data_IF_790938089543
#
_entry.id   IF_790938089543
#
_cell.length_a   1.000
_cell.length_b   1.000
_cell.length_c   1.000
_cell.angle_alpha   90.00
_cell.angle_beta   90.00
_cell.angle_gamma   90.00
#
_symmetry.space_group_name_H-M   'P 1'
#
loop_
_entity.id
_entity.type
_entity.pdbx_description
1 polymer ?
#
# COMPACT_ATOMS: atom_id res chain seq x y z
N UNK A 1 9.83 30.08 7.45
CA UNK A 1 9.36 29.33 5.79
C UNK A 1 10.64 27.89 5.80
N UNK A 2 9.84 27.05 6.44
CA UNK A 2 10.72 25.73 6.24
C UNK A 2 10.59 24.88 4.80
N UNK A 3 12.13 25.22 4.34
CA UNK A 3 12.17 24.33 3.17
C UNK A 3 11.62 22.98 3.10
N UNK A 4 10.33 22.63 2.25
CA UNK A 4 9.92 20.95 2.04
C UNK A 4 10.48 20.48 1.56
N UNK A 5 12.00 20.11 1.69
CA UNK A 5 12.51 19.09 1.17
C UNK A 5 12.34 17.56 1.53
N UNK A 6 12.63 17.00 0.61
CA UNK A 6 12.66 15.29 0.57
C UNK A 6 13.59 14.93 1.08
N UNK A 7 13.78 14.27 2.59
CA UNK A 7 14.66 13.54 2.62
C UNK A 7 14.81 12.32 2.30
N UNK A 8 13.54 11.36 2.88
CA UNK A 8 13.40 10.05 2.43
C UNK A 8 12.07 9.88 1.74
N UNK A 9 12.01 8.14 1.09
CA UNK A 9 10.77 7.89 0.39
C UNK A 9 10.86 6.66 1.08
N UNK A 10 9.55 6.19 0.91
CA UNK A 10 9.22 4.58 1.11
C UNK A 10 9.74 3.90 2.81
N UNK A 11 10.48 2.65 1.93
CA UNK A 11 11.14 2.23 3.05
C UNK A 11 11.83 2.97 4.19
N UNK A 12 13.16 3.57 3.60
CA UNK A 12 13.79 4.88 4.51
C UNK A 12 12.78 5.37 5.12
N UNK A 13 11.74 6.74 4.81
CA UNK A 13 10.79 7.16 5.41
C UNK A 13 9.86 6.32 6.59
N UNK A 14 9.55 4.74 6.07
CA UNK A 14 8.88 4.02 7.29
C UNK A 14 9.88 3.67 8.56
N UNK A 15 10.94 3.79 8.44
CA UNK A 15 12.12 3.51 9.46
C UNK A 15 12.06 4.92 10.37
N UNK A 16 11.65 5.96 10.18
CA UNK A 16 11.77 7.51 10.74
C UNK A 16 10.12 7.54 11.60
N UNK A 17 8.99 6.95 11.46
CA UNK A 17 7.82 6.94 12.21
C UNK A 17 8.70 6.78 13.47
N UNK A 18 7.95 7.73 14.50
CA UNK A 18 7.87 7.84 15.50
C UNK A 18 9.75 7.89 16.29
N UNK A 19 10.68 7.97 15.14
CA UNK A 19 11.60 8.46 15.71
C UNK A 19 12.41 9.67 15.08
N UNK A 20 11.82 10.35 14.06
CA UNK A 20 12.19 11.29 13.46
C UNK A 20 12.00 12.52 14.51
N UNK A 21 13.41 12.94 14.50
CA UNK A 21 13.08 14.66 15.41
C UNK A 21 12.42 15.57 14.82
N UNK A 22 11.94 16.92 16.03
CA UNK A 22 11.21 17.61 15.67
C UNK A 22 11.14 18.41 14.66
N UNK A 23 12.29 18.52 13.49
CA UNK A 23 12.14 19.26 12.40
C UNK A 23 11.71 18.63 11.14
N UNK A 24 11.43 17.50 11.58
CA UNK A 24 11.30 16.29 10.52
C UNK A 24 10.03 15.67 10.66
N UNK A 25 9.46 16.21 9.66
CA UNK A 25 7.62 15.87 9.54
C UNK A 25 7.30 14.28 8.54
N UNK A 26 7.15 13.01 9.13
CA UNK A 26 6.88 11.58 8.41
C UNK A 26 5.25 11.19 8.08
N UNK A 27 5.44 11.57 6.76
CA UNK A 27 4.06 11.59 6.98
C UNK A 27 3.37 10.65 5.69
N UNK A 28 2.11 9.96 5.77
CA UNK A 28 1.83 9.25 5.08
C UNK A 28 0.75 9.52 4.14
N UNK A 29 0.89 9.95 3.03
CA UNK A 29 0.23 10.57 2.06
C UNK A 29 -1.16 9.98 1.84
N UNK A 30 -0.73 8.18 1.67
CA UNK A 30 -2.36 7.56 1.46
C UNK A 30 -2.92 7.18 2.68
N UNK A 31 -4.28 6.60 3.01
CA UNK A 31 -4.75 6.01 4.16
C UNK A 31 -5.88 5.52 3.49
N UNK A 32 -5.86 4.24 4.09
CA UNK A 32 -6.66 3.31 3.50
C UNK A 32 -7.46 3.46 2.20
N UNK A 33 -6.44 3.23 1.35
CA UNK A 33 -6.27 3.35 0.09
C UNK A 33 -6.64 4.56 -1.02
N UNK A 34 -6.73 5.47 -0.05
CA UNK A 34 -7.38 6.94 -1.14
C UNK A 34 -6.44 7.97 -0.59
N UNK A 35 -6.03 8.52 -1.61
CA UNK A 35 -4.96 9.64 -1.50
C UNK A 35 -5.82 10.75 -0.61
N UNK A 36 -4.92 11.50 0.21
CA UNK A 36 -5.31 12.19 1.57
C UNK A 36 -4.28 13.33 1.38
N UNK A 37 -3.48 13.41 0.53
CA UNK A 37 -2.60 14.74 0.56
C UNK A 37 -2.16 14.09 -0.92
N UNK A 38 -2.97 15.18 -1.90
CA UNK A 38 -2.30 15.06 -3.41
C UNK A 38 -0.87 15.94 -3.37
N UNK A 39 -0.45 16.80 -3.14
CA UNK A 39 0.58 17.63 -3.12
C UNK A 39 1.69 16.38 -2.56
N UNK A 40 1.97 16.16 -1.73
CA UNK A 40 2.69 14.99 -1.14
C UNK A 40 2.58 13.49 -1.52
N UNK A 41 1.40 13.04 -2.23
CA UNK A 41 1.25 11.74 -3.33
C UNK A 41 2.42 12.25 -4.54
N UNK A 42 1.58 13.70 -4.93
CA UNK A 42 1.83 13.90 -6.05
C UNK A 42 3.63 13.76 -6.03
N UNK A 43 4.64 14.43 -5.13
CA UNK A 43 5.91 14.34 -4.60
C UNK A 43 6.46 13.25 -4.16
N UNK A 44 5.76 12.38 -3.65
CA UNK A 44 6.12 10.60 -3.57
C UNK A 44 6.47 10.10 -4.52
N UNK A 45 5.39 10.17 -5.60
CA UNK A 45 5.48 9.06 -7.01
C UNK A 45 6.40 9.78 -7.99
N UNK A 46 6.49 10.92 -7.95
CA UNK A 46 7.63 11.80 -8.75
C UNK A 46 9.11 11.25 -8.69
N UNK A 47 9.33 11.20 -7.12
CA UNK A 47 10.56 10.76 -6.53
C UNK A 47 11.25 8.93 -6.71
N UNK A 48 9.98 8.38 -6.31
CA UNK A 48 9.59 6.84 -6.95
C UNK A 48 9.74 6.52 -8.43
N UNK A 49 9.49 7.11 -9.29
CA UNK A 49 9.73 7.17 -10.96
C UNK A 49 10.87 7.73 -11.20
N UNK A 50 11.19 8.75 -10.64
CA UNK A 50 12.90 9.05 -10.64
C UNK A 50 14.15 8.24 -10.50
N UNK A 51 13.92 7.82 -9.04
CA UNK A 51 14.73 6.29 -8.48
C UNK A 51 14.57 5.28 -9.53
N UNK A 52 13.44 4.97 -9.74
CA UNK A 52 13.33 3.72 -10.85
C UNK A 52 13.99 3.93 -12.01
N UNK A 53 13.94 5.03 -12.77
CA UNK A 53 14.63 5.29 -14.13
C UNK A 53 16.33 5.87 -14.16
N UNK A 54 16.56 6.39 -12.93
CA UNK A 54 18.01 6.49 -12.66
C UNK A 54 18.91 5.59 -13.34
N UNK A 55 18.44 4.32 -13.45
CA UNK A 55 19.29 3.15 -13.70
C UNK A 55 19.31 2.94 -15.09
N UNK A 56 18.13 3.44 -16.14
CA UNK A 56 18.12 3.47 -17.23
C UNK A 56 18.51 4.19 -18.61
N UNK A 57 19.09 4.06 -19.28
CA UNK A 57 18.98 4.94 -20.57
C UNK A 57 17.93 5.13 -20.92
N UNK A 58 16.57 5.74 -20.90
CA UNK A 58 15.29 6.09 -21.25
C UNK A 58 15.54 7.59 -21.68
N UNK A 59 14.78 7.52 -22.69
CA UNK A 59 14.66 8.97 -23.63
C UNK A 59 13.06 8.87 -24.16
N UNK A 60 12.72 9.73 -23.19
CA UNK A 60 11.44 9.93 -23.32
C UNK A 60 10.48 9.76 -21.84
N UNK A 61 8.87 10.33 -21.61
CA UNK A 61 7.94 10.34 -20.94
C UNK A 61 7.71 8.71 -20.34
N UNK A 62 7.91 8.25 -19.05
CA UNK A 62 7.27 7.32 -18.63
C UNK A 62 5.68 6.73 -19.47
N UNK A 63 5.96 5.69 -19.34
CA UNK A 63 4.21 4.79 -19.18
C UNK A 63 4.29 4.21 -17.79
N UNK A 64 2.88 4.67 -17.14
CA UNK A 64 3.34 4.13 -15.29
C UNK A 64 1.75 3.42 -15.76
N UNK A 65 1.74 2.31 -14.53
CA UNK A 65 0.61 1.40 -14.36
C UNK A 65 0.62 1.85 -12.59
N UNK A 66 -0.48 2.08 -12.38
CA UNK A 66 -0.79 2.42 -11.08
C UNK A 66 -1.95 1.18 -10.75
N UNK A 67 -1.89 0.71 -9.33
CA UNK A 67 -2.70 -0.19 -8.84
C UNK A 67 -4.03 0.96 -8.25
N UNK A 68 -5.10 0.43 -7.85
CA UNK A 68 -5.96 0.69 -7.27
C UNK A 68 -6.93 0.06 -5.81
N UNK A 69 -7.61 0.14 -5.14
CA UNK A 69 -8.74 -0.67 -4.97
C UNK A 69 -9.64 -0.79 -5.04
N UNK A 70 -10.38 -2.07 -5.23
CA UNK A 70 -11.67 -2.23 -6.56
C UNK A 70 -12.87 -1.59 -5.97
N UNK A 71 -12.76 -0.98 -4.77
CA UNK A 71 -13.97 -0.26 -4.23
C UNK A 71 -14.14 1.58 -3.98
N UNK A 72 -13.30 1.86 -5.32
CA UNK A 72 -12.87 3.40 -5.01
C UNK A 72 -13.75 3.84 -5.86
N UNK A 73 -14.19 5.37 -5.51
CA UNK A 73 -14.69 6.29 -6.41
C UNK A 73 -14.27 6.32 -7.24
N UNK A 74 -14.70 7.11 -8.61
CA UNK A 74 -14.77 7.84 -9.95
C UNK A 74 -13.54 9.11 -9.55
N UNK A 75 -13.91 9.37 -8.47
CA UNK A 75 -13.46 10.90 -8.22
C UNK A 75 -11.97 10.63 -7.35
N UNK A 76 -11.95 9.52 -6.68
CA UNK A 76 -10.45 8.75 -6.40
C UNK A 76 -10.08 8.45 -7.30
N UNK A 77 -10.55 7.70 -8.18
CA UNK A 77 -10.04 7.06 -9.26
C UNK A 77 -9.21 8.16 -10.07
N UNK A 78 -9.94 9.14 -10.74
CA UNK A 78 -9.29 10.93 -11.06
C UNK A 78 -8.49 11.07 -10.83
N UNK A 79 -8.58 11.48 -8.92
CA UNK A 79 -7.32 12.04 -7.78
C UNK A 79 -6.12 11.23 -8.16
N UNK A 80 -6.10 9.70 -8.52
CA UNK A 80 -4.51 8.91 -8.09
C UNK A 80 -4.33 9.29 -9.98
N UNK A 81 -5.06 9.04 -11.17
CA UNK A 81 -4.65 9.08 -12.32
C UNK A 81 -3.93 10.45 -12.55
N UNK A 82 -5.02 11.81 -12.29
CA UNK A 82 -4.39 13.56 -11.89
C UNK A 82 -3.01 13.03 -11.36
N UNK A 83 -2.63 12.81 -10.26
CA UNK A 83 -1.58 12.47 -9.71
C UNK A 83 -0.22 11.64 -10.62
N UNK A 84 -0.50 10.57 -10.92
CA UNK A 84 0.05 10.35 -11.73
C UNK A 84 0.80 11.05 -12.95
N UNK A 85 -0.23 11.92 -13.53
CA UNK A 85 0.01 12.57 -15.01
C UNK A 85 0.83 13.49 -14.58
N UNK A 86 0.52 14.11 -13.11
CA UNK A 86 1.59 15.68 -13.11
C UNK A 86 2.81 14.92 -12.49
N UNK A 87 3.29 14.10 -12.42
CA UNK A 87 4.72 13.37 -12.38
C UNK A 87 5.51 13.18 -13.84
N UNK A 88 4.53 13.63 -15.09
CA UNK A 88 5.24 13.96 -16.24
C UNK A 88 5.33 12.63 -17.34
N UNK A 89 4.66 11.53 -16.23
CA UNK A 89 3.95 10.30 -17.34
C UNK A 89 3.52 10.76 -18.51
N UNK A 90 3.44 9.87 -19.39
CA UNK A 90 3.31 10.10 -20.81
C UNK A 90 2.14 9.23 -21.32
N UNK A 91 1.62 8.21 -20.43
CA UNK A 91 0.68 7.22 -20.26
C UNK A 91 0.27 6.87 -19.28
N UNK A 92 -1.01 6.84 -18.61
CA UNK A 92 -1.13 6.20 -17.24
C UNK A 92 -2.14 5.00 -17.64
N UNK A 93 -1.85 4.12 -16.78
CA UNK A 93 -3.33 2.82 -16.77
C UNK A 93 -3.31 2.33 -15.69
N UNK A 94 -4.72 2.76 -14.87
CA UNK A 94 -4.99 2.55 -14.02
C UNK A 94 -5.65 1.03 -13.99
N UNK A 95 -5.65 0.27 -13.06
CA UNK A 95 -5.73 -1.40 -12.62
C UNK A 95 -5.56 -1.69 -10.93
N UNK A 96 -6.75 -2.52 -11.01
CA UNK A 96 -7.32 -3.14 -9.74
C UNK A 96 -6.38 -4.05 -8.96
N UNK A 97 -6.30 -3.67 -7.85
CA UNK A 97 -5.22 -4.57 -6.94
C UNK A 97 -5.58 -6.04 -7.07
N UNK A 98 -6.66 -6.24 -6.81
CA UNK A 98 -6.54 -7.72 -7.15
C UNK A 98 -6.25 -8.29 -8.54
N UNK A 99 -6.61 -7.78 -9.53
CA UNK A 99 -6.40 -8.08 -10.50
C UNK A 99 -5.05 -7.88 -10.84
N UNK A 100 -3.83 -7.10 -10.01
CA UNK A 100 -2.65 -7.18 -10.51
C UNK A 100 -2.14 -8.17 -9.34
N UNK A 101 -2.77 -8.45 -8.71
CA UNK A 101 -1.97 -9.87 -7.43
C UNK A 101 -2.41 -11.14 -8.39
N UNK A 102 -3.42 -11.15 -9.20
CA UNK A 102 -3.44 -12.42 -9.69
C UNK A 102 -2.51 -12.49 -10.65
N UNK A 103 -2.15 -11.77 -11.82
CA UNK A 103 -1.37 -11.96 -12.73
C UNK A 103 0.14 -11.80 -12.06
N UNK A 104 0.44 -11.30 -10.85
CA UNK A 104 1.60 -11.25 -10.01
C UNK A 104 2.04 -12.85 -9.48
N UNK A 105 0.65 -13.74 -8.90
CA UNK A 105 0.58 -14.76 -8.56
C UNK A 105 0.60 -16.03 -9.88
N UNK A 106 0.63 -15.59 -11.08
CA UNK A 106 0.32 -16.35 -12.05
C UNK A 106 -0.15 -17.42 -12.18
N UNK A 107 -1.85 -17.05 -11.36
CA UNK A 107 -3.32 -17.27 -12.22
C UNK A 107 -3.36 -16.82 -13.41
N UNK A 108 -3.67 -17.76 -14.19
CA UNK A 108 -4.19 -17.66 -15.65
C UNK A 108 -5.79 -16.80 -15.59
N UNK A 109 -5.77 -15.94 -15.78
CA UNK A 109 -6.51 -14.59 -15.53
C UNK A 109 -7.28 -14.67 -16.59
N UNK A 110 -7.03 -15.39 -17.94
CA UNK A 110 -7.95 -15.48 -18.85
C UNK A 110 -8.94 -16.61 -18.92
N UNK A 111 -8.55 -18.41 -18.34
CA UNK A 111 -9.58 -18.70 -18.02
C UNK A 111 -10.79 -18.99 -17.65
N UNK A 112 -11.94 -19.21 -18.47
CA UNK A 112 -13.35 -19.27 -18.11
C UNK A 112 -13.70 -20.24 -16.46
N UNK A 113 -12.28 -20.32 -15.66
CA UNK A 113 -12.52 -20.57 -14.83
C UNK A 113 -12.44 -19.72 -13.81
N UNK A 114 -13.28 -19.39 -12.97
CA UNK A 114 -13.02 -18.25 -11.41
C UNK A 114 -12.08 -18.36 -10.99
N UNK A 115 -11.23 -17.58 -10.71
CA UNK A 115 -10.37 -18.09 -9.55
C UNK A 115 -10.31 -16.71 -8.32
N UNK A 116 -10.61 -16.56 -7.13
CA UNK A 116 -10.78 -15.83 -5.84
C UNK A 116 -9.41 -14.84 -5.70
N UNK A 117 -9.22 -14.21 -5.70
CA UNK A 117 -7.85 -13.19 -4.76
C UNK A 117 -8.24 -12.86 -3.75
N UNK A 118 -7.21 -12.87 -2.41
CA UNK A 118 -7.14 -11.99 -1.17
C UNK A 118 -6.76 -11.53 -1.30
N UNK A 119 -6.43 -9.98 -1.72
CA UNK A 119 -5.35 -8.90 -1.60
C UNK A 119 -5.65 -8.56 0.84
N UNK A 120 -4.59 -8.50 1.12
CA UNK A 120 -4.21 -7.83 2.44
C UNK A 120 -3.07 -7.07 2.33
N UNK A 121 -3.62 -5.71 2.44
CA UNK A 121 -2.75 -4.84 2.17
C UNK A 121 -2.34 -4.24 3.74
N UNK A 122 -2.08 -2.55 3.72
CA UNK A 122 -1.85 -2.68 4.65
C UNK A 122 -3.18 -1.55 5.55
N UNK A 123 -3.64 -0.88 4.71
CA UNK A 123 -5.20 0.00 4.80
C UNK A 123 -6.40 -0.48 4.11
N UNK A 124 -6.27 -1.61 3.21
CA UNK A 124 -7.37 -2.23 2.64
C UNK A 124 -6.86 -3.84 2.66
N UNK A 125 -8.21 -4.73 2.37
CA UNK A 125 -8.00 -5.79 2.14
C UNK A 125 -9.16 -6.00 0.64
N UNK A 126 -8.86 -6.40 -0.09
CA UNK A 126 -9.10 -6.02 -1.40
C UNK A 126 -9.52 -7.56 -1.81
N UNK A 127 -11.04 -7.90 -2.10
CA UNK A 127 -11.62 -9.35 -2.49
C UNK A 127 -12.08 -9.92 -3.87
N UNK A 128 -11.72 -10.33 -5.00
CA UNK A 128 -11.87 -10.33 -6.16
C UNK A 128 -12.13 -11.87 -6.99
N UNK A 129 -13.07 -12.12 -7.51
CA UNK A 129 -13.10 -12.79 -8.48
C UNK A 129 -12.86 -12.78 -10.23
N UNK A 130 -11.72 -13.28 -10.35
CA UNK A 130 -11.14 -13.12 -11.64
C UNK A 130 -11.61 -14.25 -12.76
N UNK A 131 -12.29 -14.04 -13.88
CA UNK A 131 -12.17 -14.86 -15.15
C UNK A 131 -12.12 -13.81 -16.37
N UNK A 132 -11.56 -14.57 -17.46
CA UNK A 132 -11.81 -14.23 -19.08
C UNK A 132 -11.37 -12.75 -18.64
N UNK A 133 -9.81 -12.66 -18.10
CA UNK A 133 -9.29 -11.39 -18.26
C UNK A 133 -9.72 -10.08 -17.21
N UNK A 134 -10.69 -10.52 -16.63
CA UNK A 134 -11.89 -9.26 -15.83
C UNK A 134 -11.78 -9.79 -14.36
N UNK A 135 -12.07 -8.54 -13.58
CA UNK A 135 -13.00 -8.61 -12.73
C UNK A 135 -14.35 -9.20 -12.39
N UNK A 136 -14.47 -10.19 -12.12
CA UNK A 136 -16.21 -10.59 -12.24
C UNK A 136 -16.90 -9.94 -11.47
N UNK A 137 -16.36 -10.12 -10.01
CA UNK A 137 -16.92 -9.83 -8.48
C UNK A 137 -15.91 -9.06 -7.76
N UNK A 138 -16.19 -8.11 -6.73
CA UNK A 138 -15.39 -7.42 -6.13
C UNK A 138 -15.73 -6.58 -5.08
N UNK A 139 -15.24 -6.98 -3.60
CA UNK A 139 -15.31 -6.00 -2.91
C UNK A 139 -14.09 -5.56 -1.68
N UNK A 140 -14.16 -4.34 -1.16
CA UNK A 140 -13.07 -3.90 -0.58
C UNK A 140 -12.99 -3.61 0.82
N UNK A 141 -12.43 -4.16 1.46
CA UNK A 141 -12.99 -3.81 3.20
C UNK A 141 -11.72 -2.51 3.63
N UNK A 142 -11.96 -2.00 4.35
CA UNK A 142 -11.26 -0.62 5.11
C UNK A 142 -10.76 -1.23 6.43
N UNK A 143 -10.09 -2.68 6.40
CA UNK A 143 -9.71 -3.16 7.63
C UNK A 143 -8.58 -4.29 6.92
N UNK A 144 -7.32 -3.87 7.97
CA UNK A 144 -6.33 -4.76 6.65
C UNK A 144 -5.06 -4.54 8.25
N UNK A 145 -4.00 -4.66 7.75
CA UNK A 145 -2.60 -4.77 8.54
C UNK A 145 -2.74 -3.61 9.41
N UNK A 146 -2.82 -2.49 9.32
CA UNK A 146 -2.58 -1.36 10.27
C UNK A 146 -4.05 -1.40 11.37
N UNK A 147 -4.68 -1.87 10.78
CA UNK A 147 -5.92 -1.94 12.26
C UNK A 147 -5.38 -3.58 13.10
N UNK A 148 -4.41 -4.23 12.51
CA UNK A 148 -4.15 -5.34 13.16
C UNK A 148 -3.05 -4.91 14.18
N UNK A 149 -2.29 -3.84 13.70
CA UNK A 149 -1.49 -3.44 14.73
C UNK A 149 -2.00 -2.47 15.97
N UNK A 150 -3.07 -2.34 15.38
CA UNK A 150 -3.93 -1.31 16.16
C UNK A 150 -4.38 -2.14 17.15
N UNK A 151 -5.20 -2.64 16.67
CA UNK A 151 -5.50 -4.20 18.20
C UNK A 151 -4.75 -4.63 18.78
N UNK A 152 -3.23 -4.77 18.09
CA UNK A 152 -1.89 -5.55 19.22
C UNK A 152 -1.39 -4.67 20.21
N UNK A 153 -1.81 -3.46 19.81
CA UNK A 153 -1.00 -2.60 20.52
C UNK A 153 -2.09 -2.21 21.90
N UNK A 154 -3.92 -2.14 21.70
CA UNK A 154 -4.06 -1.96 21.87
C UNK A 154 -4.59 -3.49 23.46
N UNK A 155 -4.30 -4.25 22.87
CA UNK A 155 -4.25 -5.49 23.38
C UNK A 155 -3.32 -5.52 24.59
N UNK A 156 -2.01 -5.32 23.89
CA UNK A 156 -0.87 -5.18 24.95
C UNK A 156 -1.09 -4.49 25.77
N UNK A 157 -1.46 -3.14 25.57
CA UNK A 157 -1.75 -2.30 26.43
C UNK A 157 -3.03 -2.27 27.70
N UNK A 158 -3.96 -3.25 27.36
CA UNK A 158 -4.50 -3.30 28.05
C UNK A 158 -4.58 -4.68 29.16
N UNK A 159 -3.85 -5.74 28.64
CA UNK A 159 -3.16 -7.12 29.70
C UNK A 159 -2.44 -6.89 30.15
N UNK A 160 -1.08 -6.22 29.67
CA UNK A 160 0.56 -6.25 30.24
C UNK A 160 0.63 -5.09 31.02
N UNK A 161 -0.30 -3.77 30.45
CA UNK A 161 0.03 -2.50 30.74
C UNK A 161 1.18 -1.44 30.06
N UNK A 162 1.67 -2.55 29.11
CA UNK A 162 2.59 -2.04 28.38
C UNK A 162 2.24 -1.02 27.18
N UNK A 163 3.50 0.13 27.05
CA UNK A 163 3.11 0.84 25.86
C UNK A 163 4.60 0.52 24.66
N UNK A 164 3.31 0.04 23.37
CA UNK A 164 4.02 -0.66 22.11
C UNK A 164 3.85 0.53 21.44
N UNK A 165 5.11 0.59 20.45
CA UNK A 165 4.96 1.32 19.06
C UNK A 165 4.41 0.50 17.73
N UNK A 166 3.72 1.18 16.77
CA UNK A 166 3.28 0.42 15.92
C UNK A 166 4.44 0.27 14.65
N UNK A 167 5.75 0.47 14.89
CA UNK A 167 6.72 -0.59 14.44
C UNK A 167 7.07 -1.94 15.28
N UNK A 168 7.06 -1.84 16.35
CA UNK A 168 6.79 -2.95 17.07
C UNK A 168 5.83 -3.96 16.76
N UNK A 169 4.56 -3.50 16.83
CA UNK A 169 3.74 -4.07 16.47
C UNK A 169 3.48 -5.19 15.12
N UNK A 170 4.17 -3.92 14.46
CA UNK A 170 4.02 -4.73 13.17
C UNK A 170 5.17 -5.87 12.70
N UNK A 171 6.26 -5.76 13.43
CA UNK A 171 7.05 -6.91 13.58
C UNK A 171 7.10 -8.19 14.33
N UNK A 172 6.31 -7.78 15.54
CA UNK A 172 6.10 -9.00 16.10
C UNK A 172 4.56 -9.42 15.16
N UNK A 173 3.71 -9.04 14.76
CA UNK A 173 2.77 -9.70 13.78
C UNK A 173 3.46 -10.37 12.92
N UNK A 174 4.54 -9.62 12.09
CA UNK A 174 5.18 -10.58 10.55
C UNK A 174 5.74 -11.53 11.81
N UNK A 175 6.50 -11.49 12.83
CA UNK A 175 7.21 -12.35 13.03
C UNK A 175 6.19 -13.38 13.67
N UNK A 176 5.69 -13.62 14.74
CA UNK A 176 4.44 -14.41 15.10
C UNK A 176 3.13 -14.32 14.72
N UNK A 177 2.92 -13.88 13.93
CA UNK A 177 0.97 -13.92 13.40
C UNK A 177 0.97 -15.21 12.71
N UNK A 178 -0.27 -15.35 13.07
CA UNK A 178 -0.80 -16.83 12.06
C UNK A 178 -2.26 -16.69 12.45
N UNK A 179 -2.61 -17.27 11.46
CA UNK A 179 -4.36 -17.73 11.23
C UNK A 179 -4.71 -19.09 11.70
N UNK A 180 -3.96 -19.76 12.04
CA UNK A 180 -3.82 -21.62 12.21
C UNK A 180 -2.96 -21.33 13.32
N UNK A 181 -3.70 -22.29 14.66
CA UNK A 181 -3.04 -22.88 15.19
C UNK A 181 -1.65 -23.51 15.37
N UNK A 182 -0.74 -23.39 15.81
CA UNK A 182 0.45 -23.63 15.79
C UNK A 182 0.98 -24.87 16.77
N UNK A 183 1.64 -25.94 16.42
CA UNK A 183 2.02 -26.71 17.66
C UNK A 183 2.84 -26.57 18.23
N UNK A 184 3.85 -25.05 18.10
CA UNK A 184 4.55 -24.54 18.91
C UNK A 184 4.28 -22.97 18.67
N UNK A 185 4.34 -22.46 20.55
CA UNK A 185 4.43 -21.05 20.50
C UNK A 185 5.11 -20.26 20.02
N UNK A 186 5.19 -19.66 19.65
CA UNK A 186 6.19 -18.36 18.81
C UNK A 186 6.51 -17.30 20.28
N UNK A 187 7.45 -16.50 20.61
CA UNK A 187 7.75 -15.70 21.15
C UNK A 187 8.39 -14.70 20.49
N UNK A 188 8.22 -13.19 20.78
CA UNK A 188 8.55 -12.13 20.27
C UNK A 188 9.22 -10.58 21.34
#
# INVERSE_FOLDING_TARGET
VYSKKILAIGAKAKKMIGKAPENIEVVRPLKKGVVFDLTITERMLKAFIKTAMEKRISVGRPKVCVCVPSGITEVERRAVEDAVYRTGAKTVYVLEEPLAAAIGTSIDINSARGSMVVDIGGGTTDIAVVSLGGTVESQSIKCAGDDYNAAMIKYIRRKYNLLIGEQTAENAKIAIGSVYERPEELTY
#
